data_IF_621323917088
#
_entry.id   IF_621323917088
#
_cell.length_a   1.000
_cell.length_b   1.000
_cell.length_c   1.000
_cell.angle_alpha   90.00
_cell.angle_beta   90.00
_cell.angle_gamma   90.00
#
_symmetry.space_group_name_H-M   'P 1'
#
loop_
_entity.id
_entity.type
_entity.pdbx_description
1 polymer ?
#
# COMPACT_ATOMS: atom_id res chain seq x y z
N UNK A 1 -17.71 1.11 22.47
CA UNK A 1 -17.49 2.57 22.26
C UNK A 1 -16.09 2.65 21.68
N UNK A 2 -15.47 2.15 21.04
CA UNK A 2 -13.83 2.56 21.11
C UNK A 2 -13.48 3.67 20.37
N UNK A 3 -12.74 4.65 20.88
CA UNK A 3 -12.43 6.14 20.38
C UNK A 3 -11.66 5.59 19.03
N UNK A 4 -11.75 6.99 17.96
CA UNK A 4 -10.52 6.72 16.79
C UNK A 4 -9.30 6.50 16.84
N UNK A 5 -8.61 5.77 16.51
CA UNK A 5 -7.40 5.54 16.95
C UNK A 5 -6.19 6.96 16.16
N UNK A 6 -5.67 7.67 16.76
CA UNK A 6 -5.00 8.71 16.23
C UNK A 6 -3.57 8.01 15.02
N UNK A 7 -3.80 8.87 13.98
CA UNK A 7 -2.71 8.48 12.96
C UNK A 7 -1.59 8.82 13.15
N UNK A 8 -0.38 8.77 13.37
CA UNK A 8 1.01 9.23 13.68
C UNK A 8 1.42 8.72 12.19
N UNK A 9 1.46 9.77 11.20
CA UNK A 9 2.38 9.48 10.22
C UNK A 9 3.91 10.17 10.07
N UNK A 10 4.47 8.69 10.08
CA UNK A 10 6.06 8.86 10.15
C UNK A 10 6.21 8.85 8.67
N UNK A 11 7.12 10.21 8.74
CA UNK A 11 8.38 10.98 8.33
C UNK A 11 9.16 10.12 7.59
N UNK A 12 9.46 10.02 6.14
CA UNK A 12 10.25 9.20 5.24
C UNK A 12 11.85 9.88 5.23
N UNK A 13 12.62 9.22 5.27
CA UNK A 13 13.81 9.66 4.97
C UNK A 13 14.13 10.08 3.86
N UNK A 14 14.65 11.34 3.44
CA UNK A 14 14.96 11.65 2.22
C UNK A 14 15.74 10.80 0.75
N UNK A 15 16.23 9.67 1.47
CA UNK A 15 17.13 8.55 0.66
C UNK A 15 15.69 7.63 -0.17
N UNK A 16 14.41 7.55 0.72
CA UNK A 16 13.91 6.80 0.07
C UNK A 16 12.84 7.36 -1.50
N UNK A 17 12.76 8.80 -1.15
CA UNK A 17 11.66 8.97 -1.69
C UNK A 17 12.63 9.07 -3.30
N UNK A 18 14.32 9.40 -2.99
CA UNK A 18 15.11 9.69 -3.98
C UNK A 18 15.55 8.33 -4.83
N UNK A 19 15.29 7.04 -4.07
CA UNK A 19 14.86 5.77 -4.83
C UNK A 19 13.84 5.50 -5.64
N UNK A 20 12.97 6.04 -5.52
CA UNK A 20 11.54 5.41 -5.99
C UNK A 20 11.77 6.58 -7.01
N UNK A 21 12.06 7.73 -6.97
CA UNK A 21 12.05 8.32 -8.36
C UNK A 21 13.01 8.40 -9.39
N UNK A 22 14.37 7.87 -8.48
CA UNK A 22 15.45 6.97 -9.73
C UNK A 22 14.83 5.76 -10.22
N UNK A 23 13.88 4.80 -9.90
CA UNK A 23 13.42 3.55 -10.36
C UNK A 23 12.25 4.21 -11.58
N UNK A 24 11.44 5.40 -11.19
CA UNK A 24 10.35 5.80 -12.05
C UNK A 24 10.93 6.40 -13.31
N UNK A 25 12.38 7.26 -13.53
CA UNK A 25 12.81 7.26 -14.26
C UNK A 25 13.67 6.41 -14.88
N UNK A 26 14.05 5.47 -14.30
CA UNK A 26 14.33 3.81 -15.37
C UNK A 26 13.06 2.86 -15.59
N UNK A 27 12.09 2.94 -15.53
CA UNK A 27 11.11 2.17 -15.67
C UNK A 27 10.54 2.77 -17.46
N UNK A 28 10.89 1.19 -17.79
CA UNK A 28 10.62 1.05 -19.12
C UNK A 28 9.51 1.48 -19.97
N UNK A 29 8.24 1.32 -18.98
CA UNK A 29 6.58 1.45 -18.80
C UNK A 29 5.87 3.18 -18.39
N UNK A 30 6.84 3.96 -18.22
CA UNK A 30 6.37 4.85 -17.98
C UNK A 30 5.61 5.23 -16.43
N UNK A 31 3.82 5.94 -16.61
CA UNK A 31 3.06 5.86 -15.87
C UNK A 31 1.94 4.92 -15.31
N UNK A 32 2.15 3.49 -15.42
CA UNK A 32 1.65 2.58 -14.98
C UNK A 32 2.07 1.96 -13.60
N UNK A 33 1.57 2.12 -12.56
CA UNK A 33 1.98 1.66 -11.56
C UNK A 33 2.36 -0.16 -10.79
N UNK A 34 1.46 -0.63 -11.92
CA UNK A 34 1.55 -1.76 -11.97
C UNK A 34 3.00 -2.29 -12.60
N UNK A 35 4.03 -1.74 -13.21
CA UNK A 35 5.04 -1.83 -13.17
C UNK A 35 5.98 -1.13 -12.44
N UNK A 36 5.89 -0.50 -11.63
CA UNK A 36 6.54 -0.18 -10.17
C UNK A 36 7.33 -1.38 -9.48
N UNK A 37 7.90 -1.52 -9.12
CA UNK A 37 8.96 -2.39 -8.01
C UNK A 37 7.77 -2.48 -6.83
N UNK A 38 7.96 -3.46 -6.33
CA UNK A 38 6.80 -3.51 -4.99
C UNK A 38 7.61 -2.36 -3.70
N UNK A 39 9.10 -2.64 -3.53
CA UNK A 39 9.58 -1.63 -2.67
C UNK A 39 9.10 -0.04 -3.01
N UNK A 40 9.34 -0.35 -4.28
CA UNK A 40 9.52 1.15 -4.12
C UNK A 40 7.74 2.06 -4.26
N UNK A 41 6.89 1.15 -4.25
CA UNK A 41 5.30 1.56 -4.19
C UNK A 41 5.16 1.72 -2.48
N UNK A 42 6.07 0.52 -1.52
CA UNK A 42 5.67 0.60 -0.34
C UNK A 42 6.30 1.53 0.11
N UNK A 43 7.23 2.27 -0.20
CA UNK A 43 7.74 3.42 0.31
C UNK A 43 6.52 4.77 0.17
N UNK A 44 6.19 4.84 -1.20
CA UNK A 44 4.92 5.90 -0.87
C UNK A 44 3.19 5.21 -0.45
N UNK A 45 3.15 4.34 0.23
CA UNK A 45 1.56 4.06 0.57
C UNK A 45 1.99 4.49 1.96
N UNK A 46 3.49 4.25 2.56
CA UNK A 46 2.80 4.79 3.82
C UNK A 46 3.26 6.62 4.20
N UNK A 47 3.25 7.07 3.37
CA UNK A 47 3.38 8.36 4.01
C UNK A 47 2.30 9.48 3.22
N UNK A 48 1.69 9.94 4.19
CA UNK A 48 0.68 10.86 4.16
C UNK A 48 1.40 12.55 4.25
N UNK A 49 2.18 13.21 3.31
CA UNK A 49 2.67 14.00 3.33
C UNK A 49 1.66 15.10 3.45
N UNK A 50 2.07 16.31 3.97
CA UNK A 50 1.69 17.36 4.08
C UNK A 50 1.94 17.94 2.20
N UNK A 51 0.69 19.02 2.01
CA UNK A 51 0.40 19.49 0.27
C UNK A 51 0.63 20.91 0.70
N UNK A 52 1.28 21.90 0.68
CA UNK A 52 1.34 23.35 0.65
C UNK A 52 0.43 23.96 -0.54
N UNK A 53 -0.28 24.55 -0.42
CA UNK A 53 -1.74 25.72 -0.98
C UNK A 53 -1.25 26.87 -1.14
N UNK A 54 -0.69 27.48 -2.18
CA UNK A 54 -0.67 29.07 -2.14
C UNK A 54 0.82 29.60 -1.10
N UNK A 55 1.03 30.51 -0.95
CA UNK A 55 2.19 31.17 -0.27
C UNK A 55 2.84 30.53 1.07
N UNK A 56 1.16 30.65 1.94
CA UNK A 56 1.51 30.58 3.59
C UNK A 56 1.56 29.44 3.67
N UNK A 57 2.68 29.43 4.80
CA UNK A 57 2.65 27.99 5.54
C UNK A 57 1.94 27.20 6.27
N UNK A 58 0.65 28.04 6.75
CA UNK A 58 -0.49 27.38 7.56
C UNK A 58 -1.43 26.97 6.61
N UNK A 59 -1.34 26.30 5.01
CA UNK A 59 -1.91 26.27 3.75
C UNK A 59 -1.35 24.54 3.72
N UNK A 60 -1.12 23.63 4.55
CA UNK A 60 -1.35 22.33 4.43
C UNK A 60 -2.36 21.35 4.10
N UNK A 61 -2.56 20.31 3.13
CA UNK A 61 -3.45 19.95 3.47
C UNK A 61 -2.68 18.39 3.00
N UNK A 62 -3.38 17.60 3.90
CA UNK A 62 -2.52 15.83 4.33
C UNK A 62 -2.88 15.26 3.08
N UNK A 63 -2.32 14.79 2.06
CA UNK A 63 -2.75 14.05 1.15
C UNK A 63 -1.91 12.43 1.07
N UNK A 64 -1.98 11.34 0.75
CA UNK A 64 -2.07 10.01 0.57
C UNK A 64 -0.86 10.30 -0.38
N UNK A 65 0.26 10.18 -0.55
CA UNK A 65 1.42 10.41 -1.56
C UNK A 65 1.42 9.35 -2.79
N UNK A 66 1.01 8.20 -2.56
CA UNK A 66 1.05 6.92 -3.52
C UNK A 66 -0.36 7.79 -4.81
N UNK A 67 -1.22 7.71 -3.78
CA UNK A 67 -2.66 8.52 -4.25
C UNK A 67 -2.40 9.91 -5.07
N UNK A 68 -1.82 10.71 -4.85
CA UNK A 68 -1.43 11.93 -5.75
C UNK A 68 -0.38 12.14 -6.42
N UNK A 69 0.78 10.72 -6.42
CA UNK A 69 1.83 11.36 -7.39
C UNK A 69 1.22 10.45 -8.39
N UNK A 70 0.60 9.24 -8.04
CA UNK A 70 -0.24 8.70 -9.19
C UNK A 70 -1.35 9.36 -10.25
N UNK A 71 -2.00 9.94 -9.49
CA UNK A 71 -3.46 10.83 -10.13
C UNK A 71 -2.85 12.22 -10.37
N UNK A 72 -1.57 12.67 -10.34
CA UNK A 72 -0.70 13.90 -11.03
C UNK A 72 0.37 13.76 -11.04
N UNK A 73 0.66 13.79 -12.83
CA UNK A 73 2.12 14.14 -13.46
C UNK A 73 2.82 15.38 -12.91
N UNK A 74 2.15 16.40 -12.78
CA UNK A 74 2.51 17.51 -11.98
C UNK A 74 2.81 17.29 -10.77
N UNK A 75 2.67 16.92 -9.58
CA UNK A 75 3.28 16.52 -8.69
C UNK A 75 3.94 15.61 -8.34
N UNK A 76 3.88 14.36 -9.51
CA UNK A 76 5.00 13.70 -9.57
C UNK A 76 6.82 14.36 -10.52
N UNK A 77 6.58 15.03 -11.32
CA UNK A 77 7.24 15.95 -11.87
C UNK A 77 8.54 16.76 -10.73
N UNK A 78 7.44 16.92 -10.23
CA UNK A 78 7.78 17.90 -8.89
C UNK A 78 8.66 17.06 -8.14
N UNK A 79 8.07 15.64 -7.82
CA UNK A 79 8.97 15.13 -6.51
C UNK A 79 10.25 14.78 -7.56
N UNK A 80 9.94 14.48 -8.57
CA UNK A 80 11.21 13.87 -9.37
C UNK A 80 12.36 14.57 -9.49
N UNK A 81 11.81 16.13 -9.56
CA UNK A 81 13.06 17.45 -9.38
C UNK A 81 13.59 17.38 -8.43
N UNK A 82 12.44 17.11 -7.27
CA UNK A 82 12.80 17.75 -5.81
C UNK A 82 12.81 16.19 -4.76
N UNK A 83 13.47 15.31 -4.75
CA UNK A 83 13.28 14.18 -4.25
C UNK A 83 13.37 14.27 -2.80
N UNK A 84 14.35 14.72 -1.96
CA UNK A 84 14.02 15.12 -0.88
C UNK A 84 13.11 16.26 0.17
N UNK A 85 11.57 16.72 -1.05
CA UNK A 85 11.11 17.76 -0.17
C UNK A 85 10.09 16.54 0.26
N UNK A 86 10.20 17.28 1.99
CA UNK A 86 8.85 16.87 2.80
C UNK A 86 7.72 17.37 2.68
N UNK A 87 7.66 18.61 2.04
CA UNK A 87 6.29 18.96 1.21
C UNK A 87 6.39 19.29 0.09
N UNK A 88 4.80 18.91 -0.72
CA UNK A 88 4.98 20.02 -2.44
C UNK A 88 4.28 20.93 -2.37
N UNK A 89 4.85 21.88 -2.43
CA UNK A 89 3.96 23.45 -2.74
C UNK A 89 3.52 23.64 -4.07
N UNK A 90 2.07 24.28 -4.33
CA UNK A 90 1.37 24.60 -5.52
C UNK A 90 1.17 25.98 -4.87
N UNK A 91 1.88 27.38 -5.70
CA UNK A 91 1.40 28.05 -5.84
C UNK A 91 0.81 28.74 -7.32
N UNK A 92 0.23 27.92 -7.87
CA UNK A 92 -0.79 28.24 -8.52
C UNK A 92 -2.19 28.60 -8.36
N UNK A 93 -2.52 30.26 -9.12
CA UNK A 93 -3.34 30.49 -8.45
C UNK A 93 -5.00 30.02 -8.76
N UNK A 94 -5.05 29.22 -9.27
CA UNK A 94 -6.23 28.42 -9.65
C UNK A 94 -6.75 27.20 -8.46
N UNK A 95 -5.60 26.74 -7.82
CA UNK A 95 -5.48 25.31 -6.99
C UNK A 95 -5.96 26.13 -5.64
N UNK A 96 -7.21 26.37 -4.96
CA UNK A 96 -7.52 26.70 -4.01
C UNK A 96 -7.19 25.75 -2.66
N UNK A 97 -7.05 25.77 -1.14
CA UNK A 97 -6.74 25.28 -0.56
C UNK A 97 -8.24 24.20 -0.18
N UNK A 98 -9.42 24.40 -0.46
CA UNK A 98 -10.67 23.57 -0.48
C UNK A 98 -10.98 22.79 -1.44
N UNK A 99 -10.49 22.68 -2.54
CA UNK A 99 -10.22 22.05 -3.64
C UNK A 99 -9.38 20.85 -3.69
N UNK A 100 -7.98 21.48 -3.01
CA UNK A 100 -7.04 20.41 -2.63
C UNK A 100 -7.42 19.71 -1.63
N UNK A 101 -8.34 19.80 -0.49
CA UNK A 101 -8.88 19.34 0.56
C UNK A 101 -9.69 17.91 -0.19
N UNK A 102 -10.73 19.01 -1.05
CA UNK A 102 -11.80 17.70 -2.09
C UNK A 102 -10.98 16.84 -2.22
N UNK A 103 -10.29 16.93 -3.28
CA UNK A 103 -9.23 15.81 -3.82
C UNK A 103 -8.60 14.97 -2.56
N UNK A 104 -8.17 15.40 -1.56
CA UNK A 104 -7.40 14.56 -0.67
C UNK A 104 -8.57 13.71 0.37
N UNK A 105 -9.68 14.30 0.60
CA UNK A 105 -10.55 13.51 0.81
C UNK A 105 -11.45 12.38 -0.19
N UNK A 106 -11.53 12.84 -1.46
CA UNK A 106 -11.87 12.04 -2.38
C UNK A 106 -10.80 10.49 -2.55
N UNK A 107 -9.39 10.84 -2.52
CA UNK A 107 -8.15 9.86 -2.83
C UNK A 107 -8.38 9.10 -1.16
N UNK A 108 -8.43 9.63 -0.31
CA UNK A 108 -8.72 8.87 0.68
C UNK A 108 -10.07 7.93 0.99
N UNK A 109 -10.96 8.21 0.11
CA UNK A 109 -12.74 7.52 0.27
C UNK A 109 -12.03 6.30 -0.59
N UNK A 110 -11.28 6.76 -1.77
CA UNK A 110 -11.04 5.89 -2.70
C UNK A 110 -10.33 4.56 -2.29
N UNK A 111 -8.92 4.80 -1.68
CA UNK A 111 -8.48 3.65 -0.73
C UNK A 111 -9.08 2.96 0.08
N UNK A 112 -9.64 3.85 0.92
CA UNK A 112 -10.80 2.78 1.92
C UNK A 112 -11.53 1.90 1.01
N UNK A 113 -12.39 2.44 0.30
CA UNK A 113 -13.20 1.56 -0.59
C UNK A 113 -12.52 0.22 -1.25
N UNK A 114 -11.51 0.51 -1.83
CA UNK A 114 -10.34 -0.58 -2.80
C UNK A 114 -10.15 -1.39 -1.31
N UNK A 115 -9.62 -0.76 -0.11
CA UNK A 115 -9.15 -2.16 0.79
C UNK A 115 -10.42 -3.09 1.25
N UNK A 116 -11.89 -2.50 1.85
CA UNK A 116 -13.20 -2.93 1.69
C UNK A 116 -13.55 -3.86 0.32
N UNK A 117 -13.33 -3.45 -0.36
CA UNK A 117 -13.97 -4.38 -2.21
C UNK A 117 -13.02 -5.50 -1.87
N UNK A 118 -11.40 -5.35 -1.34
CA UNK A 118 -10.98 -6.35 -1.67
C UNK A 118 -10.84 -7.54 -0.62
N UNK A 119 -11.38 -6.83 0.88
CA UNK A 119 -11.36 -7.82 1.95
C UNK A 119 -12.77 -8.68 1.70
N UNK A 120 -13.70 -8.13 1.25
CA UNK A 120 -14.78 -8.95 0.98
C UNK A 120 -14.59 -9.74 -0.53
N UNK A 121 -14.00 -9.49 -1.84
CA UNK A 121 -13.92 -9.99 -2.72
C UNK A 121 -12.89 -11.15 -2.47
N UNK A 122 -12.31 -11.09 -1.41
CA UNK A 122 -10.81 -12.22 -1.54
C UNK A 122 -11.78 -13.22 -1.25
N UNK A 123 -12.55 -13.56 -0.08
CA UNK A 123 -13.30 -14.56 0.31
C UNK A 123 -14.32 -15.74 -0.89
N UNK A 124 -13.93 -14.82 -2.02
CA UNK A 124 -15.00 -15.70 -3.37
C UNK A 124 -14.51 -16.03 -4.71
N UNK A 125 -12.75 -15.94 -3.68
CA UNK A 125 -11.68 -16.67 -5.37
C UNK A 125 -10.83 -17.18 -4.67
N UNK A 126 -9.65 -17.66 -4.96
CA UNK A 126 -8.35 -18.25 -5.04
C UNK A 126 -7.31 -17.81 -5.15
N UNK A 127 -6.70 -16.70 -4.10
CA UNK A 127 -5.45 -16.30 -4.69
C UNK A 127 -4.37 -16.19 -5.41
N UNK A 128 -4.16 -16.00 -6.49
CA UNK A 128 -2.99 -16.48 -7.35
C UNK A 128 -1.76 -16.02 -6.67
N UNK A 129 -0.17 -16.28 -6.74
CA UNK A 129 0.70 -16.37 -6.27
C UNK A 129 1.29 -14.20 -6.22
N UNK A 130 0.84 -14.15 -7.66
CA UNK A 130 0.92 -12.91 -8.22
C UNK A 130 0.53 -12.14 -7.06
N UNK A 131 -0.71 -11.93 -6.98
CA UNK A 131 -1.89 -11.38 -6.03
C UNK A 131 -1.02 -11.75 -4.46
N UNK A 132 -1.04 -12.10 -3.78
CA UNK A 132 -0.55 -13.03 -2.75
C UNK A 132 0.91 -12.03 -2.24
N UNK A 133 1.62 -12.19 -3.43
CA UNK A 133 3.25 -10.97 -3.42
C UNK A 133 2.76 -9.73 -3.08
N UNK A 134 1.77 -9.45 -4.20
CA UNK A 134 1.12 -8.07 -4.73
C UNK A 134 0.75 -7.61 -3.40
N UNK A 135 0.00 -8.20 -2.58
CA UNK A 135 -1.10 -7.60 -1.00
C UNK A 135 0.20 -8.00 -0.04
N UNK A 136 1.03 -8.24 -0.05
CA UNK A 136 2.04 -8.43 0.90
C UNK A 136 3.16 -7.18 0.78
N UNK A 137 3.28 -7.02 -0.29
CA UNK A 137 4.25 -5.84 -1.15
C UNK A 137 3.97 -4.11 -0.91
N UNK A 138 2.43 -4.35 -1.09
CA UNK A 138 1.54 -3.30 -0.93
C UNK A 138 0.86 -2.98 0.10
N UNK A 139 0.55 -3.84 1.60
CA UNK A 139 -0.13 -3.60 2.40
C UNK A 139 0.82 -2.74 3.43
N UNK A 140 0.21 -1.90 4.45
CA UNK A 140 0.81 -0.69 5.32
C UNK A 140 1.67 -0.85 6.27
N UNK A 141 1.61 -2.40 6.98
CA UNK A 141 1.62 -2.42 8.30
C UNK A 141 1.19 -3.78 8.58
N UNK A 142 1.66 -4.07 9.91
CA UNK A 142 1.18 -6.10 10.07
C UNK A 142 -0.60 -5.56 10.57
N UNK A 143 -0.67 -4.50 10.80
CA UNK A 143 -2.69 -4.69 11.41
C UNK A 143 -2.99 -3.76 9.90
N UNK A 144 -2.83 -4.26 8.70
CA UNK A 144 -3.67 -3.88 7.31
C UNK A 144 -4.67 -5.21 7.19
N UNK A 145 -5.84 -4.00 6.60
CA UNK A 145 -7.11 -5.60 6.45
C UNK A 145 -6.96 -6.53 5.29
N UNK A 146 -6.36 -5.34 4.62
CA UNK A 146 -6.65 -6.45 3.23
C UNK A 146 -5.47 -7.76 3.67
N UNK A 147 -4.19 -7.34 4.43
CA UNK A 147 -2.95 -8.76 4.98
C UNK A 147 -4.40 -9.41 5.77
N UNK A 148 -4.85 -9.31 6.30
CA UNK A 148 -5.64 -10.12 7.71
C UNK A 148 -6.87 -10.83 6.55
N UNK A 149 -7.51 -9.90 5.61
CA UNK A 149 -8.42 -10.54 4.83
C UNK A 149 -7.72 -12.13 3.63
N UNK A 150 -6.43 -11.46 3.51
CA UNK A 150 -5.81 -12.52 2.48
C UNK A 150 -5.26 -13.71 3.33
N UNK A 151 -4.92 -13.71 4.65
CA UNK A 151 -4.57 -14.62 5.79
C UNK A 151 -4.97 -15.73 6.01
N UNK A 152 -6.67 -14.97 6.18
CA UNK A 152 -7.70 -15.72 6.51
C UNK A 152 -8.23 -16.32 5.66
N UNK A 153 -8.27 -15.59 4.49
CA UNK A 153 -8.55 -17.14 3.05
C UNK A 153 -7.67 -17.85 2.80
N UNK A 154 -6.22 -17.90 2.99
CA UNK A 154 -5.53 -18.93 2.30
C UNK A 154 -5.53 -19.67 3.48
N UNK A 155 -5.76 -19.72 4.37
CA UNK A 155 -5.54 -20.21 6.03
C UNK A 155 -7.05 -21.07 5.99
N UNK A 156 -8.23 -20.70 5.43
CA UNK A 156 -9.05 -21.69 4.78
C UNK A 156 -9.41 -22.44 3.47
N UNK A 157 -8.28 -21.90 2.54
CA UNK A 157 -8.24 -23.12 1.94
C UNK A 157 -7.65 -23.65 2.25
N UNK A 158 -6.34 -23.72 2.64
CA UNK A 158 -5.64 -24.62 3.10
C UNK A 158 -6.35 -25.82 4.31
N UNK A 159 -6.89 -25.11 5.46
CA UNK A 159 -7.73 -25.90 6.40
C UNK A 159 -8.39 -26.95 6.08
N UNK A 160 -9.73 -26.55 4.62
CA UNK A 160 -10.37 -27.52 4.09
C UNK A 160 -10.29 -27.83 2.92
N UNK A 161 -9.32 -28.25 2.52
CA UNK A 161 -8.75 -28.71 0.96
C UNK A 161 -9.26 -28.15 -0.22
N UNK A 162 -9.53 -26.86 -0.20
CA UNK A 162 -10.33 -26.32 -0.72
C UNK A 162 -9.74 -25.94 -2.38
N UNK A 163 -8.32 -25.80 -2.28
CA UNK A 163 -7.60 -26.20 -3.77
C UNK A 163 -6.74 -27.53 -3.55
N UNK A 164 -6.43 -27.61 -4.94
CA UNK A 164 -5.94 -28.60 -5.03
C UNK A 164 -4.16 -28.72 -4.61
N UNK A 165 -4.05 -29.92 -3.52
CA UNK A 165 -2.53 -29.88 -3.16
C UNK A 165 -1.44 -29.58 -3.56
N UNK A 166 -1.46 -29.19 -4.71
CA UNK A 166 -0.19 -28.47 -5.36
C UNK A 166 -0.09 -27.09 -5.05
N UNK A 167 -1.49 -26.64 -5.08
CA UNK A 167 -1.50 -25.24 -4.89
C UNK A 167 -1.43 -25.18 -3.40
N UNK A 168 -1.99 -26.42 -2.19
CA UNK A 168 -1.47 -26.14 -0.69
C UNK A 168 -0.41 -26.03 -0.79
N UNK A 169 0.83 -26.78 -1.37
CA UNK A 169 2.14 -26.64 -1.23
C UNK A 169 2.84 -25.25 -1.41
N UNK A 170 2.08 -24.55 -3.01
CA UNK A 170 2.61 -23.32 -3.67
C UNK A 170 2.17 -22.32 -1.99
N UNK A 171 1.23 -22.45 -1.79
CA UNK A 171 1.03 -21.61 -0.48
C UNK A 171 1.54 -21.39 0.64
N UNK A 172 2.01 -22.90 1.17
CA UNK A 172 2.81 -23.34 2.38
C UNK A 172 4.19 -22.66 2.15
N UNK A 173 4.77 -23.43 0.87
CA UNK A 173 6.11 -22.36 0.88
C UNK A 173 6.73 -21.10 0.58
N UNK A 174 5.38 -20.47 0.08
CA UNK A 174 5.62 -18.95 0.15
C UNK A 174 5.47 -18.25 1.76
N UNK A 175 4.47 -19.07 2.09
CA UNK A 175 4.83 -18.44 3.84
C UNK A 175 5.39 -18.82 4.72
N UNK A 176 6.27 -20.18 4.21
CA UNK A 176 7.68 -20.11 5.29
C UNK A 176 8.81 -19.32 5.08
N UNK A 177 8.81 -18.55 3.46
CA UNK A 177 9.69 -17.64 3.01
C UNK A 177 9.65 -16.24 3.79
N UNK A 178 10.72 -15.69 4.74
CA UNK A 178 11.05 -15.07 5.48
C UNK A 178 10.25 -13.30 4.88
N UNK A 179 10.33 -13.39 3.97
CA UNK A 179 9.72 -12.35 3.05
C UNK A 179 8.17 -12.27 3.43
N UNK A 180 7.36 -13.77 3.61
CA UNK A 180 6.17 -13.40 4.10
C UNK A 180 5.36 -13.97 5.45
N UNK A 181 6.72 -13.62 6.43
CA UNK A 181 6.70 -13.43 8.17
C UNK A 181 5.53 -12.73 8.29
N UNK A 182 5.23 -11.51 7.44
CA UNK A 182 3.68 -10.54 8.27
C UNK A 182 2.59 -11.44 7.61
N UNK A 183 2.47 -12.00 6.16
CA UNK A 183 1.46 -12.62 6.12
C UNK A 183 0.83 -13.74 7.34
N UNK A 184 2.32 -14.38 7.81
CA UNK A 184 2.07 -15.58 8.55
C UNK A 184 1.91 -14.89 9.77
N UNK A 185 2.15 -14.04 10.23
CA UNK A 185 1.76 -13.61 10.93
C UNK A 185 0.42 -12.88 11.59
N UNK A 186 -0.24 -12.30 10.30
CA UNK A 186 -1.43 -12.01 10.25
C UNK A 186 -2.44 -13.27 10.21
N UNK A 187 -2.04 -14.66 10.20
CA UNK A 187 -2.76 -15.57 10.13
C UNK A 187 -3.18 -16.02 11.86
N UNK A 188 -4.31 -15.70 11.96
CA UNK A 188 -4.96 -15.69 13.52
C UNK A 188 -5.36 -17.37 13.85
N UNK A 189 -5.18 -18.09 12.95
CA UNK A 189 -5.19 -19.53 12.66
C UNK A 189 -4.57 -20.91 13.05
N UNK A 190 -4.30 -21.38 14.40
CA UNK A 190 -2.85 -22.23 14.45
C UNK A 190 -3.17 -23.33 13.93
N UNK A 191 -3.70 -23.62 13.25
CA UNK A 191 -3.99 -24.76 12.48
C UNK A 191 -3.09 -24.87 11.45
N UNK A 192 -2.51 -23.67 10.32
CA UNK A 192 -1.74 -23.01 9.43
C UNK A 192 -0.15 -22.93 10.15
N UNK A 193 0.00 -22.76 11.29
CA UNK A 193 1.25 -23.01 11.97
C UNK A 193 1.74 -24.67 11.80
N UNK A 194 0.60 -25.29 12.77
CA UNK A 194 1.11 -26.65 12.43
C UNK A 194 1.42 -27.30 11.46
N UNK A 195 0.85 -27.08 10.15
CA UNK A 195 1.07 -27.32 8.58
C UNK A 195 2.82 -27.22 8.42
N UNK A 196 3.46 -25.63 9.35
CA UNK A 196 4.74 -25.86 8.91
C UNK A 196 5.87 -26.61 9.67
N UNK A 197 4.98 -26.80 10.78
CA UNK A 197 6.33 -27.65 11.99
C UNK A 197 6.07 -29.07 11.60
N UNK A 198 5.94 -29.58 10.34
CA UNK A 198 6.03 -30.97 10.05
C UNK A 198 6.70 -31.64 8.64
N UNK A 199 7.86 -30.17 8.33
CA UNK A 199 8.88 -30.52 7.66
C UNK A 199 10.19 -30.54 8.34
#
# INVERSE_FOLDING_TARGET
MAAPRDHRARALVPRQVNKVITDIKNLKDGDDLHNWSASSRKELTSAIKPFQVGTDTKSLVHVPNLALIVASPVVRAYFTTKPDATTANSVHADISKKAMKQIATWLKHYVKHFEAHYAINVDHYDPNAQEIIDVINYTRGDEDTMLEALADRLSYLCRYHKVPEAVEMAYAKLLVDEKFIRLLAAVKDIAVKEMLEYE
#
